data_IF_229027606103
#
_entry.id   IF_229027606103
#
_cell.length_a   1.000
_cell.length_b   1.000
_cell.length_c   1.000
_cell.angle_alpha   90.00
_cell.angle_beta   90.00
_cell.angle_gamma   90.00
#
_symmetry.space_group_name_H-M   'P 1'
#
loop_
_entity.id
_entity.type
_entity.pdbx_description
1 polymer ?
#
# COMPACT_ATOMS: atom_id res chain seq x y z
N UNK A 1 1.08 24.37 -3.47
CA UNK A 1 0.91 24.27 -2.22
C UNK A 1 1.51 22.99 -1.81
N UNK A 2 1.85 22.93 -0.80
CA UNK A 2 2.82 21.66 0.07
C UNK A 2 1.82 20.89 0.79
N UNK A 3 2.31 19.37 1.19
CA UNK A 3 1.98 18.39 2.32
C UNK A 3 2.64 17.98 2.74
N UNK A 4 2.84 17.97 4.11
CA UNK A 4 3.64 16.83 5.11
C UNK A 4 2.90 15.68 5.50
N UNK A 5 3.91 14.60 5.00
CA UNK A 5 3.52 13.63 5.54
C UNK A 5 4.80 12.63 6.18
N UNK A 6 4.36 12.13 7.43
CA UNK A 6 5.06 11.40 8.25
C UNK A 6 5.56 9.77 7.34
N UNK A 7 6.45 9.60 7.47
CA UNK A 7 6.90 8.62 6.29
C UNK A 7 6.61 7.19 6.77
N UNK A 8 7.02 7.29 8.14
CA UNK A 8 7.03 5.82 9.17
C UNK A 8 5.95 5.41 9.47
N UNK A 9 4.84 6.31 9.39
CA UNK A 9 3.32 5.79 9.68
C UNK A 9 2.48 5.89 8.46
N UNK A 10 3.10 6.65 7.52
CA UNK A 10 2.44 7.21 6.06
C UNK A 10 0.89 7.65 5.87
N UNK A 11 1.17 8.59 7.44
CA UNK A 11 0.32 9.71 6.80
C UNK A 11 -0.08 10.92 6.78
N UNK A 12 -0.96 12.12 6.38
CA UNK A 12 -0.82 13.19 6.01
C UNK A 12 -1.18 14.17 7.59
N UNK A 13 -0.47 15.01 7.42
CA UNK A 13 -0.19 15.77 8.74
C UNK A 13 -0.81 17.19 8.82
N UNK A 14 -0.34 17.29 7.39
CA UNK A 14 -0.52 18.60 7.29
C UNK A 14 -0.20 19.58 5.83
N UNK A 15 -1.48 20.50 5.33
CA UNK A 15 -1.40 21.21 4.21
C UNK A 15 -1.20 22.60 4.20
N UNK A 16 -0.10 23.19 3.63
CA UNK A 16 0.20 24.53 3.61
C UNK A 16 1.02 25.37 2.39
N UNK A 17 0.80 26.49 1.88
CA UNK A 17 1.29 27.10 0.75
C UNK A 17 3.16 27.32 1.00
N UNK A 18 3.49 27.45 2.36
CA UNK A 18 4.97 27.67 2.64
C UNK A 18 5.64 26.29 3.06
N UNK A 19 6.56 25.80 2.19
CA UNK A 19 7.07 25.13 2.40
C UNK A 19 7.95 25.10 3.62
N UNK A 20 8.71 25.74 4.00
CA UNK A 20 9.36 25.61 5.23
C UNK A 20 8.44 26.26 6.76
N UNK A 21 7.66 26.74 6.34
CA UNK A 21 6.42 26.15 7.64
C UNK A 21 6.18 24.73 8.33
N UNK A 22 6.21 23.99 6.51
CA UNK A 22 5.70 22.76 6.88
C UNK A 22 6.43 21.86 7.26
N UNK A 23 7.92 21.71 6.63
CA UNK A 23 9.18 21.55 7.17
C UNK A 23 10.05 21.66 9.27
N UNK A 24 9.49 23.21 9.35
CA UNK A 24 9.46 23.47 10.97
C UNK A 24 8.64 22.94 11.72
N UNK A 25 7.47 22.63 10.73
CA UNK A 25 6.17 21.91 11.59
C UNK A 25 6.89 20.35 11.50
N UNK A 26 7.31 19.74 10.78
CA UNK A 26 7.97 18.57 10.79
C UNK A 26 8.87 17.92 11.72
N UNK A 27 9.97 19.28 11.97
CA UNK A 27 10.90 19.11 13.18
C UNK A 27 9.90 18.89 14.50
N UNK A 28 9.22 19.23 14.76
CA UNK A 28 8.29 19.38 15.61
C UNK A 28 7.46 17.76 15.77
N UNK A 29 6.92 17.10 15.04
CA UNK A 29 6.01 16.26 15.31
C UNK A 29 6.42 15.57 14.52
N UNK A 30 7.69 15.13 13.52
CA UNK A 30 7.76 13.38 13.25
C UNK A 30 9.47 14.05 12.39
N UNK A 31 10.35 14.61 13.01
CA UNK A 31 11.78 14.97 12.69
C UNK A 31 12.39 14.15 11.86
N UNK A 32 12.38 12.94 12.38
CA UNK A 32 13.33 12.07 10.97
C UNK A 32 12.25 11.40 10.13
N UNK A 33 11.19 11.16 9.92
CA UNK A 33 10.05 10.71 9.08
C UNK A 33 9.36 11.90 8.15
N UNK A 34 10.37 13.35 8.59
CA UNK A 34 9.25 14.02 7.85
C UNK A 34 9.19 14.43 6.39
N UNK A 35 8.65 14.43 5.71
CA UNK A 35 8.50 14.14 4.39
C UNK A 35 7.44 15.34 3.81
N UNK A 36 8.27 16.66 3.14
CA UNK A 36 7.35 17.99 2.40
C UNK A 36 7.46 17.93 0.82
N UNK A 37 6.38 17.89 0.65
CA UNK A 37 6.66 17.63 -1.00
C UNK A 37 5.20 18.93 -1.32
N UNK A 38 5.88 19.12 -3.01
CA UNK A 38 4.86 19.96 -3.25
C UNK A 38 3.35 19.17 -3.62
N UNK A 39 2.25 19.48 -3.74
CA UNK A 39 1.08 19.00 -3.99
C UNK A 39 1.27 18.48 -5.45
N UNK A 40 1.68 17.71 -6.23
CA UNK A 40 1.49 17.49 -7.62
C UNK A 40 1.38 16.01 -7.38
N UNK A 41 0.51 15.37 -8.45
CA UNK A 41 0.49 14.03 -8.78
C UNK A 41 1.71 13.31 -9.16
N UNK A 42 2.79 13.88 -10.39
CA UNK A 42 3.53 13.40 -10.39
C UNK A 42 4.82 12.91 -9.24
N UNK A 43 4.97 14.09 -7.85
CA UNK A 43 5.52 14.05 -6.87
C UNK A 43 4.93 12.78 -6.40
N UNK A 44 4.12 12.76 -6.00
CA UNK A 44 3.33 11.50 -5.60
C UNK A 44 3.45 10.24 -5.73
N UNK A 45 3.68 10.47 -7.14
CA UNK A 45 3.64 8.67 -8.05
C UNK A 45 5.42 8.80 -7.77
N UNK A 46 6.35 9.92 -7.56
CA UNK A 46 7.66 9.49 -7.77
C UNK A 46 7.75 9.00 -6.55
N UNK A 47 7.66 9.74 -5.14
CA UNK A 47 8.08 9.45 -3.96
C UNK A 47 7.81 8.23 -3.47
N UNK A 48 6.66 7.93 -3.46
CA UNK A 48 5.99 6.68 -2.80
C UNK A 48 6.06 5.13 -3.61
N UNK A 49 6.43 4.45 -2.93
CA UNK A 49 6.60 2.76 -4.02
C UNK A 49 4.63 2.16 -3.57
N UNK A 50 4.50 1.24 -4.33
CA UNK A 50 3.32 0.60 -4.49
C UNK A 50 2.37 0.62 -3.06
N UNK A 51 3.43 0.09 -2.11
CA UNK A 51 2.83 -0.54 -0.40
C UNK A 51 2.37 0.84 0.37
N UNK A 52 3.59 2.11 -0.09
CA UNK A 52 3.53 3.62 0.92
C UNK A 52 2.27 4.21 -0.16
N UNK A 53 2.25 3.86 -1.50
CA UNK A 53 0.63 4.28 -2.10
C UNK A 53 -0.54 4.07 -1.21
N UNK A 54 -0.56 2.46 -0.92
CA UNK A 54 -1.40 2.15 -0.72
C UNK A 54 -1.98 2.41 0.83
N UNK A 55 -1.12 2.28 1.61
CA UNK A 55 -0.85 2.99 2.85
C UNK A 55 -0.97 4.50 3.23
N UNK A 56 -0.80 4.96 2.42
CA UNK A 56 -0.72 6.45 2.51
C UNK A 56 -2.48 6.75 2.30
N UNK A 57 -3.11 5.76 1.46
CA UNK A 57 -4.56 6.11 0.87
C UNK A 57 -5.19 5.37 1.97
N UNK A 58 -5.01 4.25 2.43
CA UNK A 58 -5.59 3.39 3.57
C UNK A 58 -5.84 4.69 5.28
N UNK A 59 -4.37 5.25 5.30
CA UNK A 59 -4.43 6.34 6.55
C UNK A 59 -5.41 7.23 5.99
N UNK A 60 -5.21 7.73 4.90
CA UNK A 60 -6.59 8.84 4.29
C UNK A 60 -7.61 9.28 4.29
N UNK A 61 -7.94 7.63 4.23
CA UNK A 61 -9.40 7.67 3.66
C UNK A 61 -10.49 6.62 4.62
N UNK A 62 -9.27 6.13 5.94
CA UNK A 62 -9.84 4.41 6.80
C UNK A 62 -10.33 3.36 5.65
N UNK A 63 -10.01 3.52 4.73
CA UNK A 63 -10.32 2.16 3.67
C UNK A 63 -9.54 1.08 4.04
N UNK A 64 -9.69 0.34 5.01
CA UNK A 64 -9.14 -0.30 5.45
C UNK A 64 -8.58 -1.77 4.32
N UNK A 65 -9.49 -2.05 3.28
CA UNK A 65 -8.97 -2.98 2.50
C UNK A 65 -8.11 -1.98 1.15
N UNK A 66 -7.77 -1.23 1.35
CA UNK A 66 -6.89 -0.28 0.24
C UNK A 66 -7.30 0.22 -0.87
N UNK A 67 -6.61 0.38 -1.93
CA UNK A 67 -7.39 0.83 -3.42
C UNK A 67 -7.29 0.15 -4.58
N UNK A 68 -8.70 -0.45 -4.66
CA UNK A 68 -8.29 -1.26 -5.66
C UNK A 68 -7.72 -0.88 -7.52
N UNK A 69 -7.01 0.19 -7.32
CA UNK A 69 -6.60 0.43 -8.62
C UNK A 69 -4.99 0.93 -8.40
N UNK A 70 -4.49 0.81 -9.86
CA UNK A 70 -3.23 1.02 -10.55
C UNK A 70 -2.48 2.45 -9.51
N UNK A 71 -1.43 2.34 -9.01
CA UNK A 71 -0.56 3.64 -7.97
C UNK A 71 -0.96 4.59 -8.92
N UNK A 72 -0.44 5.06 -10.03
CA UNK A 72 -0.50 5.74 -11.45
C UNK A 72 -2.60 6.51 -10.82
N UNK A 73 -3.24 6.12 -10.19
CA UNK A 73 -4.61 6.16 -10.44
C UNK A 73 -4.71 6.57 -9.08
N UNK A 74 -4.09 5.63 -7.91
CA UNK A 74 -4.40 6.02 -6.16
C UNK A 74 -3.61 7.57 -6.50
N UNK A 75 -2.31 7.82 -6.88
CA UNK A 75 -2.02 9.24 -6.90
C UNK A 75 -2.73 10.24 -7.32
N UNK A 76 -3.49 9.64 -8.10
CA UNK A 76 -4.64 10.86 -7.97
C UNK A 76 -5.61 11.08 -7.28
N UNK A 77 -6.12 10.05 -7.01
CA UNK A 77 -7.51 9.96 -5.82
C UNK A 77 -6.47 10.48 -4.53
N UNK A 78 -5.32 10.47 -4.25
CA UNK A 78 -5.15 11.31 -2.82
C UNK A 78 -4.72 12.62 -3.43
N UNK A 79 -4.28 13.03 -4.54
CA UNK A 79 -4.27 14.15 -4.83
C UNK A 79 -5.26 15.51 -5.04
N UNK A 80 -6.29 14.44 -5.28
CA UNK A 80 -7.86 14.91 -5.23
C UNK A 80 -7.96 15.22 -3.87
N UNK A 81 -8.36 14.12 -2.95
CA UNK A 81 -8.56 14.74 -1.74
C UNK A 81 -7.79 15.72 -0.98
N UNK A 82 -6.21 15.51 -0.82
CA UNK A 82 -5.67 16.61 -0.56
C UNK A 82 -6.14 18.09 -1.17
N UNK A 83 -6.52 18.19 -1.83
CA UNK A 83 -7.05 19.39 -2.54
C UNK A 83 -7.83 20.04 -1.95
N UNK A 84 -9.08 19.11 -1.49
CA UNK A 84 -10.25 19.02 -0.64
C UNK A 84 -10.25 19.43 0.78
N UNK A 85 -8.83 18.85 0.77
CA UNK A 85 -8.50 18.91 2.72
C UNK A 85 -8.30 21.03 3.30
N UNK A 86 -8.92 21.21 4.04
CA UNK A 86 -8.63 22.47 4.59
C UNK A 86 -7.02 23.13 4.81
N UNK A 87 -6.39 24.24 4.20
CA UNK A 87 -5.08 24.84 4.36
C UNK A 87 -4.90 24.64 6.22
N UNK A 88 -3.56 23.84 6.62
CA UNK A 88 -3.55 23.81 8.23
C UNK A 88 -2.98 25.07 8.42
N UNK A 89 -3.30 25.45 9.54
CA UNK A 89 -2.99 26.94 10.35
C UNK A 89 -1.47 26.94 10.74
N UNK A 90 -0.88 27.23 10.48
CA UNK A 90 0.91 27.38 10.73
C UNK A 90 1.22 28.51 10.95
N UNK A 91 1.63 29.50 11.63
CA UNK A 91 2.63 30.85 11.89
C UNK A 91 3.82 30.51 11.51
N UNK A 92 4.33 31.92 11.98
CA UNK A 92 5.68 32.33 11.88
C UNK A 92 6.23 31.44 12.86
N UNK A 93 5.70 31.49 14.14
CA UNK A 93 6.03 31.26 15.62
C UNK A 93 6.38 29.31 15.56
N UNK A 94 6.16 28.92 14.49
CA UNK A 94 6.57 26.81 13.99
C UNK A 94 8.11 27.19 14.44
N UNK A 95 8.43 28.13 13.70
CA UNK A 95 10.55 28.35 13.48
C UNK A 95 11.01 28.36 15.49
N UNK A 96 10.35 28.86 16.48
CA UNK A 96 10.31 29.47 17.30
C UNK A 96 10.38 28.08 17.69
N UNK A 97 9.71 27.53 18.11
CA UNK A 97 9.20 26.15 18.66
C UNK A 97 10.18 25.16 17.78
N UNK A 98 10.39 24.92 16.74
CA UNK A 98 11.47 24.04 16.08
C UNK A 98 12.53 23.98 16.66
N UNK A 99 13.03 25.26 17.06
CA UNK A 99 14.38 25.89 17.30
C UNK A 99 14.41 25.56 18.97
N UNK A 100 12.75 25.29 19.88
CA UNK A 100 13.11 24.82 21.10
C UNK A 100 13.50 23.31 21.05
N UNK A 101 12.50 22.63 20.34
CA UNK A 101 12.08 21.38 20.24
C UNK A 101 13.63 20.60 19.96
N UNK A 102 14.56 21.58 19.23
CA UNK A 102 16.05 20.92 18.95
C UNK A 102 16.82 21.14 20.35
N UNK A 103 16.36 22.43 20.91
CA UNK A 103 17.17 22.97 21.85
C UNK A 103 17.17 21.90 23.47
N UNK A 104 15.95 21.43 23.31
CA UNK A 104 15.41 20.50 24.21
C UNK A 104 14.99 18.90 24.10
N UNK A 105 16.01 18.38 23.00
CA UNK A 105 15.79 17.02 22.15
C UNK A 105 14.51 16.55 22.56
N UNK A 106 13.45 17.27 21.63
CA UNK A 106 12.31 16.45 22.01
C UNK A 106 11.36 17.05 20.49
N UNK A 107 12.51 16.86 19.44
CA UNK A 107 12.07 16.78 18.01
C UNK A 107 10.88 15.38 17.54
N UNK A 108 9.73 15.89 16.98
CA UNK A 108 9.25 14.47 17.05
C UNK A 108 8.05 14.02 18.11
N UNK A 109 7.94 15.01 19.10
CA UNK A 109 7.60 14.28 20.14
C UNK A 109 6.69 16.09 20.30
N UNK A 110 6.50 17.23 19.90
CA UNK A 110 5.80 18.25 19.79
C UNK A 110 4.93 18.17 18.87
N UNK A 111 3.84 19.12 19.43
CA UNK A 111 2.42 19.54 18.38
C UNK A 111 2.82 21.00 18.56
N UNK A 112 2.65 21.77 17.40
CA UNK A 112 2.77 23.13 17.06
C UNK A 112 1.48 23.64 17.71
N UNK A 113 1.61 25.01 18.09
CA UNK A 113 0.66 25.96 19.06
C UNK A 113 0.65 27.12 18.74
N UNK A 114 -0.70 27.54 18.15
CA UNK A 114 -0.61 29.16 17.84
C UNK A 114 -0.31 30.17 18.83
N UNK A 115 0.52 30.81 18.69
CA UNK A 115 0.52 32.29 19.57
C UNK A 115 1.81 32.29 20.23
N UNK A 116 2.49 30.97 20.54
CA UNK A 116 3.12 30.62 21.49
C UNK A 116 4.94 30.57 21.06
N UNK A 117 5.73 30.55 21.64
CA UNK A 117 7.34 29.92 21.36
C UNK A 117 7.85 28.79 22.06
N UNK A 118 6.67 28.20 22.55
CA UNK A 118 6.51 26.46 22.81
C UNK A 118 5.87 25.70 22.34
N UNK A 119 5.78 24.62 22.34
CA UNK A 119 4.92 23.95 21.42
C UNK A 119 4.29 22.72 22.55
N UNK A 120 3.14 22.39 21.90
CA UNK A 120 2.63 21.18 23.00
C UNK A 120 3.17 19.90 23.01
N UNK A 121 2.80 19.35 24.02
CA UNK A 121 3.39 17.77 24.05
C UNK A 121 2.50 16.92 24.05
N UNK A 122 2.28 16.15 22.84
CA UNK A 122 1.23 15.39 22.46
C UNK A 122 0.94 14.17 21.31
N UNK A 123 0.29 13.75 20.80
CA UNK A 123 -0.12 13.09 19.16
C UNK A 123 -0.18 13.94 18.63
N UNK A 124 0.25 13.23 17.46
CA UNK A 124 -0.17 14.19 16.17
C UNK A 124 -1.40 13.64 15.56
N UNK A 125 -1.47 14.93 14.52
CA UNK A 125 -2.90 15.24 14.08
C UNK A 125 -2.93 14.16 13.01
N UNK A 126 -3.72 13.16 13.00
CA UNK A 126 -4.61 12.26 12.09
C UNK A 126 -5.55 12.93 10.88
N UNK A 127 -4.93 13.72 9.86
CA UNK A 127 -5.89 14.01 9.02
C UNK A 127 -6.48 12.99 8.11
N UNK A 128 -7.79 12.52 8.01
CA UNK A 128 -8.58 11.77 7.69
C UNK A 128 -9.92 12.22 6.48
N UNK A 129 -9.53 11.89 5.32
CA UNK A 129 -11.09 12.29 4.46
C UNK A 129 -12.09 11.15 4.37
N UNK A 130 -13.41 11.42 4.00
CA UNK A 130 -14.27 10.36 4.40
C UNK A 130 -14.21 9.36 3.03
N UNK A 131 -13.82 7.85 2.92
CA UNK A 131 -13.95 7.63 1.81
C UNK A 131 -15.07 7.72 0.89
N UNK A 132 -15.15 7.73 -0.62
CA UNK A 132 -16.53 7.59 -1.57
C UNK A 132 -16.14 7.22 -2.53
N UNK A 133 -16.31 5.77 -2.10
CA UNK A 133 -16.15 5.17 -4.02
C UNK A 133 -16.38 5.43 -4.98
N UNK A 134 -17.56 6.01 -5.01
CA UNK A 134 -18.49 6.94 -6.10
C UNK A 134 -17.49 7.64 -6.71
N UNK A 135 -17.12 8.68 -5.75
CA UNK A 135 -16.70 9.89 -6.20
C UNK A 135 -15.29 9.20 -6.79
N UNK A 136 -14.62 8.50 -6.21
CA UNK A 136 -13.16 7.69 -6.56
C UNK A 136 -13.45 7.27 -8.45
N UNK A 137 -14.38 6.67 -8.31
CA UNK A 137 -15.20 6.31 -9.98
C UNK A 137 -14.84 7.37 -10.92
N UNK A 138 -14.98 8.61 -10.41
CA UNK A 138 -15.41 9.84 -11.07
C UNK A 138 -13.79 10.75 -11.44
N UNK A 139 -13.12 10.26 -10.31
CA UNK A 139 -12.21 11.17 -10.57
C UNK A 139 -11.16 10.39 -11.89
N UNK A 140 -10.93 9.09 -11.84
CA UNK A 140 -10.56 7.89 -12.55
C UNK A 140 -11.23 7.92 -14.31
N UNK A 141 -10.65 8.75 -15.32
CA UNK A 141 -12.05 8.35 -16.69
C UNK A 141 -11.21 6.58 -17.48
N UNK A 142 -10.97 6.06 -16.45
CA UNK A 142 -10.79 4.84 -16.99
C UNK A 142 -11.30 3.15 -16.38
N UNK A 143 -11.10 2.40 -17.09
CA UNK A 143 -12.02 0.83 -16.24
C UNK A 143 -11.33 0.34 -15.24
N UNK A 144 -11.88 0.09 -14.40
CA UNK A 144 -11.66 -0.23 -12.85
C UNK A 144 -10.98 -1.53 -12.94
N UNK A 145 -9.52 -1.54 -12.93
CA UNK A 145 -9.14 -2.76 -13.43
C UNK A 145 -9.19 -3.23 -11.47
N UNK A 146 -9.89 -4.87 -11.53
CA UNK A 146 -10.13 -5.85 -10.02
C UNK A 146 -7.83 -5.77 -9.94
N UNK A 147 -7.87 -5.04 -9.20
CA UNK A 147 -6.54 -5.34 -8.59
C UNK A 147 -6.94 -6.65 -7.80
N UNK A 148 -6.92 -8.47 -8.21
CA UNK A 148 -6.72 -9.32 -7.12
C UNK A 148 -5.43 -8.95 -5.97
N UNK A 149 -5.45 -8.04 -5.16
CA UNK A 149 -5.27 -8.11 -3.79
C UNK A 149 -6.13 -9.44 -3.20
N UNK A 150 -5.71 -10.40 -3.58
CA UNK A 150 -6.66 -11.60 -2.65
C UNK A 150 -5.64 -11.69 -1.62
N UNK A 151 -7.30 -11.37 -0.97
CA UNK A 151 -7.37 -12.00 0.53
C UNK A 151 -6.03 -12.21 1.30
N UNK A 152 -5.34 -10.58 1.43
CA UNK A 152 -4.66 -11.29 2.50
C UNK A 152 -5.19 -9.69 3.52
N UNK A 153 -5.04 -10.29 4.96
CA UNK A 153 -5.85 -10.25 6.07
C UNK A 153 -6.01 -8.51 6.47
N UNK A 154 -6.90 -8.73 7.01
CA UNK A 154 -7.42 -6.74 7.54
C UNK A 154 -6.15 -6.37 7.86
N UNK A 155 -5.42 -5.42 7.25
CA UNK A 155 -4.12 -4.55 8.25
C UNK A 155 -5.11 -3.98 9.61
N UNK A 156 -4.64 -4.70 10.63
CA UNK A 156 -4.76 -4.42 12.07
C UNK A 156 -3.66 -3.73 12.91
N UNK A 157 -4.09 -2.76 13.04
CA UNK A 157 -2.79 -1.72 13.55
C UNK A 157 -1.84 -2.11 14.49
N UNK A 158 -1.15 -2.87 14.49
CA UNK A 158 0.32 -3.04 15.67
C UNK A 158 -0.18 -2.44 16.94
N UNK A 159 -1.09 -2.82 17.83
CA UNK A 159 -0.85 -2.88 19.27
C UNK A 159 -2.00 -3.37 19.77
N UNK A 160 -1.97 -4.63 20.41
CA UNK A 160 -2.15 -5.20 22.25
C UNK A 160 -1.30 -6.49 21.67
N UNK A 161 -0.75 -6.79 23.61
CA UNK A 161 -0.10 -7.73 23.51
C UNK A 161 -1.38 -8.81 24.37
N UNK A 162 -1.64 -10.27 24.02
CA UNK A 162 -1.54 -11.21 24.75
C UNK A 162 -3.81 -11.60 24.30
N UNK A 163 -3.53 -12.94 24.40
CA UNK A 163 -4.68 -13.73 24.50
C UNK A 163 -4.57 -14.71 23.47
N UNK A 164 -4.20 -15.58 24.00
CA UNK A 164 -4.32 -17.41 23.59
C UNK A 164 -5.75 -17.76 23.65
N UNK A 165 -6.31 -18.39 22.46
CA UNK A 165 -7.09 -19.41 22.44
C UNK A 165 -7.45 -19.88 20.69
N UNK A 166 -7.67 -20.86 20.35
CA UNK A 166 -8.68 -21.70 19.05
C UNK A 166 -9.36 -22.45 19.90
N UNK A 167 -10.02 -23.60 19.22
CA UNK A 167 -10.65 -23.34 18.00
C UNK A 167 -11.91 -23.51 17.80
N UNK A 168 -13.12 -24.15 16.87
CA UNK A 168 -12.77 -25.14 15.81
C UNK A 168 -14.02 -25.33 14.88
N UNK A 169 -13.25 -25.26 13.61
CA UNK A 169 -14.43 -26.07 12.15
C UNK A 169 -15.69 -25.28 12.04
N UNK A 170 -15.92 -24.94 10.84
CA UNK A 170 -17.31 -26.00 10.07
C UNK A 170 -17.16 -25.71 8.80
N UNK A 171 -17.04 -26.95 8.18
CA UNK A 171 -16.91 -27.11 6.24
C UNK A 171 -18.62 -26.36 5.97
N UNK A 172 -17.98 -25.91 5.01
CA UNK A 172 -19.12 -25.93 3.74
C UNK A 172 -19.20 -25.60 2.61
N UNK A 173 -19.80 -26.18 1.31
CA UNK A 173 -19.71 -26.50 0.33
C UNK A 173 -19.54 -25.57 -1.26
N UNK A 174 -18.30 -26.23 -2.15
CA UNK A 174 -17.99 -25.36 -2.93
C UNK A 174 -19.58 -24.74 -4.33
N UNK A 175 -19.18 -23.58 -4.50
CA UNK A 175 -19.57 -23.13 -5.72
C UNK A 175 -18.58 -23.11 -7.08
N UNK A 176 -19.06 -23.41 -8.06
CA UNK A 176 -18.08 -23.19 -9.49
C UNK A 176 -17.92 -22.06 -9.92
N UNK A 177 -16.90 -21.60 -9.80
CA UNK A 177 -16.06 -20.56 -10.12
C UNK A 177 -15.36 -20.96 -12.02
N UNK A 178 -15.98 -19.99 -12.74
CA UNK A 178 -15.00 -19.83 -14.16
C UNK A 178 -13.22 -20.07 -13.78
N UNK A 179 -12.98 -21.04 -14.23
CA UNK A 179 -11.37 -21.21 -14.56
C UNK A 179 -10.71 -19.89 -14.93
N UNK A 180 -10.30 -19.41 -14.27
CA UNK A 180 -9.13 -18.92 -14.92
C UNK A 180 -7.95 -19.22 -15.49
N UNK A 181 -6.88 -18.25 -15.95
CA UNK A 181 -6.13 -19.00 -17.01
C UNK A 181 -4.95 -19.58 -16.06
N UNK A 182 -5.63 -19.25 -14.54
CA UNK A 182 -4.36 -19.99 -13.73
C UNK A 182 -4.61 -21.36 -13.63
N UNK A 183 -6.09 -21.50 -13.34
CA UNK A 183 -6.43 -23.02 -13.68
C UNK A 183 -6.33 -23.76 -14.57
N UNK A 184 -6.26 -23.13 -15.73
CA UNK A 184 -5.70 -23.84 -17.29
C UNK A 184 -4.32 -23.84 -16.94
N UNK A 185 -3.48 -23.16 -16.35
CA UNK A 185 -1.77 -23.95 -16.51
C UNK A 185 -2.14 -24.51 -15.53
N UNK A 186 -2.71 -24.77 -13.81
CA UNK A 186 -2.37 -25.59 -13.18
C UNK A 186 -2.89 -27.38 -13.76
N UNK A 187 -4.20 -27.19 -14.86
CA UNK A 187 -4.61 -28.38 -15.02
C UNK A 187 -3.45 -28.95 -16.16
N UNK A 188 -2.92 -28.04 -17.33
CA UNK A 188 -1.92 -28.74 -17.94
C UNK A 188 -0.62 -28.95 -17.26
N UNK A 189 -0.09 -28.25 -16.21
CA UNK A 189 0.69 -28.91 -15.14
C UNK A 189 1.03 -30.07 -14.69
N UNK A 190 -0.80 -30.18 -14.18
CA UNK A 190 -0.65 -31.30 -13.22
C UNK A 190 -0.88 -32.74 -14.38
N UNK A 191 -1.47 -32.48 -15.70
CA UNK A 191 -1.44 -33.53 -16.45
C UNK A 191 -0.20 -33.80 -17.32
N UNK A 192 0.97 -33.24 -17.39
CA UNK A 192 1.93 -33.32 -18.04
C UNK A 192 2.80 -33.43 -16.72
N UNK A 193 2.58 -33.57 -15.34
CA UNK A 193 3.42 -34.28 -14.48
C UNK A 193 2.99 -35.38 -13.70
N UNK A 194 1.79 -35.61 -14.21
CA UNK A 194 1.41 -37.29 -14.02
C UNK A 194 1.84 -37.76 -15.46
N UNK A 195 1.74 -37.51 -16.39
CA UNK A 195 2.23 -38.32 -17.66
C UNK A 195 3.95 -38.28 -17.53
N UNK A 196 4.84 -37.55 -17.02
CA UNK A 196 6.32 -37.95 -16.63
C UNK A 196 6.48 -38.71 -15.58
N UNK A 197 5.94 -38.80 -14.79
CA UNK A 197 5.62 -40.39 -13.91
C UNK A 197 6.01 -39.17 -12.36
N UNK A 198 5.66 -38.18 -12.24
CA UNK A 198 5.93 -37.79 -10.71
C UNK A 198 7.09 -37.33 -10.99
N UNK A 199 7.83 -36.79 -11.40
CA UNK A 199 9.47 -36.61 -11.44
C UNK A 199 9.69 -35.33 -10.07
N UNK A 200 10.46 -36.42 -9.14
CA UNK A 200 11.14 -35.30 -7.83
C UNK A 200 12.59 -34.81 -8.50
N UNK A 201 13.56 -34.71 -9.05
CA UNK A 201 14.74 -34.67 -9.67
C UNK A 201 13.99 -33.08 -10.17
N UNK A 202 14.93 -32.05 -9.49
CA UNK A 202 15.40 -30.71 -9.56
C UNK A 202 15.79 -30.46 -11.35
N UNK A 203 16.32 -31.40 -12.19
CA UNK A 203 16.40 -31.07 -13.72
C UNK A 203 15.36 -31.72 -14.48
N UNK A 204 14.89 -32.78 -14.10
CA UNK A 204 13.61 -33.04 -14.84
C UNK A 204 12.85 -32.03 -14.61
N UNK A 205 12.50 -31.70 -13.16
CA UNK A 205 10.87 -30.47 -13.65
C UNK A 205 11.22 -29.16 -14.04
N UNK A 206 12.61 -28.49 -14.04
CA UNK A 206 12.78 -27.88 -15.16
C UNK A 206 12.66 -27.77 -16.07
N UNK A 207 13.29 -29.13 -16.89
CA UNK A 207 12.75 -29.45 -18.04
C UNK A 207 11.27 -29.73 -18.89
N UNK A 208 10.32 -30.10 -17.63
CA UNK A 208 9.07 -30.38 -17.73
C UNK A 208 8.55 -28.88 -17.29
N UNK A 209 8.45 -28.17 -17.11
CA UNK A 209 8.63 -26.47 -17.05
C UNK A 209 8.48 -25.65 -18.04
N UNK A 210 9.87 -26.44 -18.69
CA UNK A 210 10.32 -25.72 -20.20
C UNK A 210 9.44 -25.80 -21.27
N UNK A 211 8.88 -27.51 -21.22
CA UNK A 211 7.67 -28.08 -22.27
C UNK A 211 6.35 -27.68 -21.71
N UNK A 212 6.04 -27.45 -20.48
CA UNK A 212 4.72 -27.11 -19.98
C UNK A 212 4.31 -25.27 -20.31
N UNK A 213 5.98 -24.45 -20.69
CA UNK A 213 5.60 -23.33 -20.85
C UNK A 213 5.44 -23.15 -22.46
N UNK A 214 5.86 -24.44 -23.30
CA UNK A 214 5.73 -23.89 -24.73
C UNK A 214 4.36 -24.79 -25.47
N UNK A 215 3.69 -25.69 -24.54
CA UNK A 215 2.37 -26.44 -24.26
C UNK A 215 1.08 -24.79 -24.25
N UNK A 216 1.66 -23.80 -22.94
CA UNK A 216 0.68 -23.19 -23.10
C UNK A 216 0.63 -21.58 -23.59
N UNK A 217 1.65 -21.89 -23.96
CA UNK A 217 2.33 -20.35 -25.31
C UNK A 217 1.26 -21.21 -26.31
N UNK A 218 1.11 -22.43 -26.97
CA UNK A 218 0.13 -22.57 -27.80
C UNK A 218 -1.11 -22.49 -27.61
N UNK A 219 -1.58 -22.73 -26.35
CA UNK A 219 -3.24 -22.20 -25.75
C UNK A 219 -3.16 -20.82 -25.96
N UNK A 220 -2.30 -19.87 -26.32
CA UNK A 220 -2.63 -18.39 -26.07
C UNK A 220 -2.01 -17.51 -24.88
N UNK A 221 -1.72 -18.51 -23.60
CA UNK A 221 -1.24 -17.97 -22.41
C UNK A 221 0.38 -17.33 -22.41
N UNK A 222 0.66 -16.01 -22.51
CA UNK A 222 1.72 -15.18 -22.57
C UNK A 222 2.78 -16.05 -21.26
N UNK A 223 3.81 -16.21 -22.24
CA UNK A 223 5.36 -16.77 -21.91
C UNK A 223 5.36 -16.63 -20.31
N UNK A 224 5.73 -15.46 -20.27
CA UNK A 224 5.58 -14.59 -18.54
C UNK A 224 4.42 -15.31 -17.09
N UNK A 225 3.31 -15.37 -18.43
CA UNK A 225 2.31 -15.76 -17.58
C UNK A 225 2.63 -17.32 -16.80
N UNK A 226 2.94 -17.82 -18.11
CA UNK A 226 3.17 -19.77 -17.68
C UNK A 226 4.20 -19.74 -16.82
N UNK A 227 5.59 -18.30 -16.51
CA UNK A 227 6.51 -19.18 -15.93
C UNK A 227 6.45 -18.51 -14.82
N UNK A 228 5.84 -17.68 -14.48
CA UNK A 228 5.20 -16.77 -13.30
C UNK A 228 4.02 -18.46 -12.73
N UNK A 229 3.71 -18.20 -12.88
CA UNK A 229 2.39 -19.50 -12.53
C UNK A 229 2.80 -20.51 -12.20
N UNK A 230 3.81 -21.06 -12.63
CA UNK A 230 4.37 -22.67 -13.27
C UNK A 230 5.42 -22.44 -11.74
N UNK A 231 6.26 -21.50 -11.63
CA UNK A 231 7.10 -20.96 -9.93
C UNK A 231 5.97 -21.05 -8.82
N UNK A 232 4.87 -20.88 -9.27
CA UNK A 232 4.09 -21.00 -7.72
C UNK A 232 3.49 -22.43 -7.51
N UNK A 233 2.93 -23.29 -8.67
CA UNK A 233 2.69 -24.78 -8.82
C UNK A 233 4.01 -25.31 -8.08
N UNK A 234 5.28 -25.09 -8.75
CA UNK A 234 6.56 -25.83 -8.15
C UNK A 234 6.13 -25.65 -6.52
N UNK A 235 6.68 -24.47 -6.17
CA UNK A 235 6.11 -24.08 -4.65
C UNK A 235 5.20 -24.94 -3.94
N UNK A 236 3.92 -24.84 -4.23
CA UNK A 236 2.87 -25.22 -3.76
C UNK A 236 2.78 -26.93 -3.51
N UNK A 237 3.46 -27.65 -4.06
CA UNK A 237 4.12 -28.93 -4.42
C UNK A 237 5.16 -29.54 -3.56
N UNK A 238 5.86 -28.57 -3.60
CA UNK A 238 7.21 -28.51 -2.70
C UNK A 238 8.11 -28.94 -3.14
N UNK A 239 8.25 -28.97 -4.50
CA UNK A 239 8.98 -29.54 -5.76
C UNK A 239 10.51 -28.77 -5.86
N UNK A 240 10.89 -27.72 -4.79
CA UNK A 240 11.94 -27.00 -4.70
C UNK A 240 13.44 -27.59 -4.54
#
# INVERSE_FOLDING_TARGET
>A
MYVLIDYDRMQVLAKHPNFQRLHEYGILCCSESSVVLPLEVEELYKEFDDVQMQLLYINLTGNKQGALYPKKMISKIIHYFLNEIPETVIDADVAEQADWAIASNKEGECMYREGSSVPDLGEEPNIQVRNDSSLESTIIDGPTVQTNMGIQGAWTPTRERQGTSTPANEKRAATSRTAGTRDIIFAVADEMWKEAGEPRDKKEILQLRKQMMDRLEAQGVKRNTSSNTLGVWVKERGLN
#
